data_IF_707238545945
#
_entry.id   IF_707238545945
#
_cell.length_a   1.000
_cell.length_b   1.000
_cell.length_c   1.000
_cell.angle_alpha   90.00
_cell.angle_beta   90.00
_cell.angle_gamma   90.00
#
_symmetry.space_group_name_H-M   'P 1'
#
loop_
_entity.id
_entity.type
_entity.pdbx_description
1 polymer ?
#
# COMPACT_ATOMS: atom_id res chain seq x y z
N UNK A 1 -6.79 -32.61 25.22
CA UNK A 1 -5.23 -31.92 24.61
C UNK A 1 -5.39 -31.28 23.04
N UNK A 2 -5.24 -30.32 22.75
CA UNK A 2 -5.49 -29.31 22.24
C UNK A 2 -4.28 -29.24 21.18
N UNK A 3 -3.59 -29.00 19.95
CA UNK A 3 -2.52 -28.82 19.56
C UNK A 3 -2.39 -28.59 18.10
N UNK A 4 -1.85 -28.14 16.68
CA UNK A 4 -1.76 -28.00 15.87
C UNK A 4 -1.63 -28.89 15.32
N UNK A 5 -2.25 -29.35 14.01
CA UNK A 5 -2.27 -30.77 13.33
C UNK A 5 -0.91 -30.92 12.49
N UNK A 6 -0.23 -30.39 12.64
CA UNK A 6 1.38 -30.33 12.03
C UNK A 6 2.18 -31.03 13.02
N UNK A 7 1.91 -30.23 14.56
CA UNK A 7 2.49 -30.89 15.14
C UNK A 7 2.13 -32.55 15.96
N UNK A 8 0.85 -32.71 15.60
CA UNK A 8 0.53 -34.34 15.59
C UNK A 8 1.00 -34.60 14.57
N UNK A 9 0.75 -34.68 13.51
CA UNK A 9 1.72 -35.34 12.46
C UNK A 9 3.17 -35.60 12.55
N UNK A 10 4.01 -34.73 13.37
CA UNK A 10 5.26 -35.09 13.70
C UNK A 10 5.45 -36.10 14.72
N UNK A 11 4.63 -36.23 15.52
CA UNK A 11 5.07 -37.22 16.48
C UNK A 11 5.18 -38.98 16.48
N UNK A 12 4.74 -39.14 15.19
CA UNK A 12 4.53 -41.14 15.50
C UNK A 12 5.97 -41.01 14.05
N UNK A 13 6.33 -39.95 13.47
CA UNK A 13 7.66 -39.89 12.72
C UNK A 13 9.11 -39.38 13.95
N UNK A 14 8.50 -39.02 14.75
CA UNK A 14 9.68 -38.70 16.08
C UNK A 14 9.83 -39.73 17.06
N UNK A 15 8.58 -40.49 17.11
CA UNK A 15 9.05 -41.82 17.74
C UNK A 15 9.29 -42.85 16.96
N UNK A 16 9.12 -43.23 15.46
CA UNK A 16 9.76 -43.83 14.81
C UNK A 16 11.65 -43.71 14.51
N UNK A 17 11.67 -42.36 14.26
CA UNK A 17 13.00 -42.15 13.66
C UNK A 17 14.41 -41.78 15.29
N UNK A 18 13.23 -41.52 16.36
CA UNK A 18 14.12 -41.36 16.99
C UNK A 18 14.09 -39.09 17.29
N UNK A 19 14.90 -38.80 18.49
CA UNK A 19 14.22 -37.96 18.72
C UNK A 19 15.93 -37.30 18.42
N UNK A 20 16.84 -37.61 18.19
CA UNK A 20 18.26 -37.17 17.68
C UNK A 20 18.30 -37.10 16.24
N UNK A 21 17.71 -37.91 15.51
CA UNK A 21 17.34 -37.62 14.05
C UNK A 21 16.23 -36.14 13.52
N UNK A 22 14.98 -36.28 14.52
CA UNK A 22 14.67 -34.60 15.06
C UNK A 22 15.62 -33.30 14.86
N UNK A 23 15.91 -33.62 15.92
CA UNK A 23 17.09 -32.49 16.93
C UNK A 23 18.30 -31.97 15.46
N UNK A 24 18.42 -32.61 15.00
CA UNK A 24 19.48 -32.19 13.95
C UNK A 24 19.14 -31.70 12.74
N UNK A 25 17.23 -31.42 12.45
CA UNK A 25 17.04 -31.04 11.24
C UNK A 25 15.96 -29.49 12.69
N UNK A 26 16.44 -28.43 11.50
CA UNK A 26 15.92 -26.59 11.88
C UNK A 26 17.35 -26.22 12.52
N UNK A 27 16.87 -25.06 13.58
CA UNK A 27 17.57 -24.26 14.21
C UNK A 27 17.83 -25.00 15.80
N UNK A 28 18.45 -23.90 16.43
CA UNK A 28 19.19 -24.55 17.95
C UNK A 28 17.14 -24.42 18.31
N UNK A 29 16.85 -23.47 18.33
CA UNK A 29 15.60 -22.55 19.28
C UNK A 29 14.48 -23.84 18.53
N UNK A 30 14.04 -23.60 17.25
CA UNK A 30 12.75 -24.29 16.25
C UNK A 30 13.70 -25.55 15.76
N UNK A 31 13.18 -26.55 16.20
CA UNK A 31 13.26 -28.09 15.58
C UNK A 31 12.31 -28.27 14.28
N UNK A 32 13.31 -28.90 13.13
CA UNK A 32 11.93 -29.48 12.16
C UNK A 32 11.93 -28.93 10.94
N UNK A 33 10.73 -29.42 10.70
CA UNK A 33 10.14 -28.73 8.99
C UNK A 33 9.01 -27.92 9.43
N UNK A 34 8.56 -27.40 8.75
CA UNK A 34 7.36 -26.51 8.65
C UNK A 34 6.64 -26.32 7.51
N UNK A 35 5.53 -26.66 7.10
CA UNK A 35 4.94 -26.80 5.77
C UNK A 35 4.23 -24.96 5.76
N UNK A 36 4.82 -24.50 4.88
CA UNK A 36 4.11 -23.35 4.13
C UNK A 36 3.00 -23.63 2.80
N UNK A 37 2.08 -22.14 3.13
CA UNK A 37 0.91 -22.28 2.24
C UNK A 37 1.50 -21.18 1.47
N UNK A 38 1.80 -21.27 0.38
CA UNK A 38 2.48 -20.37 -0.47
C UNK A 38 1.30 -19.91 -1.69
N UNK A 39 1.41 -18.44 -1.17
CA UNK A 39 0.45 -17.46 -1.96
C UNK A 39 0.46 -16.57 -2.62
N UNK A 40 -0.41 -15.62 -3.35
CA UNK A 40 -0.09 -14.50 -3.79
C UNK A 40 1.01 -14.27 -5.25
N UNK A 41 1.20 -13.41 -5.39
CA UNK A 41 2.10 -12.64 -6.69
C UNK A 41 3.37 -13.67 -6.66
N UNK A 42 3.55 -15.12 -7.05
CA UNK A 42 4.69 -15.49 -6.78
C UNK A 42 4.03 -17.11 -7.65
N UNK A 43 5.29 -17.56 -8.94
CA UNK A 43 4.96 -18.45 -9.74
C UNK A 43 4.66 -19.51 -8.91
N UNK A 44 5.39 -19.91 -8.13
CA UNK A 44 4.72 -21.53 -7.52
C UNK A 44 3.46 -21.53 -6.15
N UNK A 45 2.68 -21.49 -6.74
CA UNK A 45 1.99 -21.22 -5.72
C UNK A 45 1.96 -22.92 -5.10
N UNK A 46 1.19 -23.26 -3.77
CA UNK A 46 0.79 -24.30 -3.34
C UNK A 46 1.90 -24.45 -1.54
N UNK A 47 1.74 -25.65 -1.29
CA UNK A 47 2.38 -26.21 -0.09
C UNK A 47 4.09 -26.58 -0.40
N UNK A 48 4.61 -26.09 0.26
CA UNK A 48 6.00 -26.38 0.65
C UNK A 48 6.13 -27.31 2.16
N UNK A 49 7.35 -27.79 2.12
CA UNK A 49 7.69 -28.59 3.63
C UNK A 49 9.33 -28.19 3.62
N UNK A 50 9.98 -27.40 4.59
CA UNK A 50 10.93 -26.86 4.38
C UNK A 50 11.64 -26.57 6.18
N UNK A 51 13.19 -26.93 6.13
CA UNK A 51 13.37 -27.05 7.60
C UNK A 51 13.36 -25.67 7.77
N UNK A 52 12.95 -25.39 9.30
CA UNK A 52 12.98 -24.29 9.98
C UNK A 52 14.49 -23.90 9.95
N UNK A 53 14.76 -22.33 9.46
CA UNK A 53 15.79 -21.91 9.45
C UNK A 53 16.44 -21.51 7.88
N UNK A 54 15.50 -22.16 7.18
CA UNK A 54 15.45 -21.65 5.96
C UNK A 54 15.56 -20.36 5.40
N UNK A 55 15.86 -19.34 4.31
CA UNK A 55 15.54 -18.06 4.62
C UNK A 55 14.20 -17.68 3.57
N UNK A 56 13.99 -16.13 3.99
CA UNK A 56 12.80 -16.00 2.87
C UNK A 56 12.94 -15.80 1.39
N UNK A 57 13.78 -15.67 1.10
CA UNK A 57 14.93 -15.26 -0.22
C UNK A 57 14.88 -16.77 -0.53
N UNK A 58 15.24 -18.11 -0.15
CA UNK A 58 15.53 -19.18 -0.75
C UNK A 58 14.09 -19.77 -0.82
N UNK A 59 13.30 -19.36 -0.15
CA UNK A 59 11.60 -19.86 -0.53
C UNK A 59 11.46 -18.68 -1.11
N UNK A 60 10.73 -17.51 -1.61
CA UNK A 60 10.44 -16.67 -2.61
C UNK A 60 10.87 -17.16 -4.07
N UNK A 61 12.48 -17.74 -4.22
CA UNK A 61 12.89 -17.18 -5.38
C UNK A 61 13.57 -18.75 -5.86
N UNK A 62 13.73 -19.15 -4.74
CA UNK A 62 14.53 -20.77 -5.30
C UNK A 62 13.02 -21.90 -5.51
N UNK A 63 12.45 -21.92 -4.19
CA UNK A 63 11.08 -22.91 -4.14
C UNK A 63 10.06 -22.38 -4.92
N UNK A 64 9.60 -21.08 -4.92
CA UNK A 64 8.46 -20.26 -5.18
C UNK A 64 8.69 -19.35 -6.58
N UNK A 65 10.12 -20.19 -7.42
CA UNK A 65 10.07 -19.20 -8.60
C UNK A 65 9.90 -18.24 -8.65
N UNK A 66 10.18 -16.85 -7.58
CA UNK A 66 10.03 -15.46 -7.83
C UNK A 66 9.22 -15.24 -7.76
N UNK A 67 8.84 -13.91 -8.78
CA UNK A 67 7.93 -12.98 -8.57
C UNK A 67 7.06 -13.44 -10.12
N UNK A 68 5.72 -13.28 -9.81
CA UNK A 68 5.24 -13.51 -11.17
C UNK A 68 4.94 -12.33 -11.90
N UNK A 69 5.17 -12.73 -13.61
CA UNK A 69 5.33 -12.12 -14.32
C UNK A 69 6.69 -11.13 -14.28
N UNK A 70 7.64 -11.61 -13.53
CA UNK A 70 9.06 -11.33 -13.46
C UNK A 70 8.72 -9.43 -13.01
N UNK A 71 7.74 -9.72 -12.22
CA UNK A 71 7.88 -8.01 -11.25
C UNK A 71 8.55 -7.86 -10.28
N UNK A 72 8.71 -6.59 -9.54
CA UNK A 72 9.41 -6.90 -7.90
C UNK A 72 9.00 -7.46 -6.86
N UNK A 73 9.72 -7.57 -6.18
CA UNK A 73 9.12 -8.37 -5.06
C UNK A 73 8.95 -6.74 -3.79
N UNK A 74 7.80 -6.73 -2.97
CA UNK A 74 7.74 -5.68 -2.45
C UNK A 74 7.16 -6.25 -1.05
N UNK A 75 6.74 -7.25 -0.60
CA UNK A 75 6.64 -7.85 0.45
C UNK A 75 6.01 -9.04 0.68
N UNK A 76 6.10 -9.75 1.52
CA UNK A 76 5.21 -10.81 2.21
C UNK A 76 4.73 -10.95 3.38
N UNK A 77 3.70 -11.21 4.02
CA UNK A 77 2.79 -11.45 4.93
C UNK A 77 3.26 -12.86 5.29
N UNK A 78 3.49 -13.14 6.79
CA UNK A 78 4.00 -14.56 7.08
C UNK A 78 2.56 -14.56 8.58
N UNK A 79 2.59 -15.33 9.08
CA UNK A 79 1.47 -16.14 10.08
C UNK A 79 -0.37 -15.69 9.98
N UNK A 80 -0.63 -15.48 8.69
CA UNK A 80 -1.52 -14.97 8.00
C UNK A 80 -2.24 -13.75 8.69
N UNK A 81 -3.50 -13.65 9.09
CA UNK A 81 -4.07 -12.16 9.41
C UNK A 81 -3.54 -11.57 10.94
N UNK A 82 -2.76 -12.61 11.61
CA UNK A 82 -2.47 -12.20 12.88
C UNK A 82 -0.50 -11.89 12.74
N UNK A 83 -0.54 -12.25 11.61
CA UNK A 83 1.18 -11.94 11.44
C UNK A 83 1.48 -10.39 11.06
N UNK A 84 2.94 -10.40 10.81
CA UNK A 84 3.50 -9.31 10.32
C UNK A 84 3.75 -9.02 8.45
N UNK A 85 3.84 -7.96 8.15
CA UNK A 85 4.46 -7.58 6.57
C UNK A 85 6.12 -7.43 6.55
N UNK A 86 6.88 -8.08 6.19
CA UNK A 86 7.99 -8.64 5.69
C UNK A 86 8.61 -7.95 4.52
N UNK A 87 9.32 -7.08 4.53
CA UNK A 87 9.87 -6.46 3.47
C UNK A 87 11.28 -6.76 2.71
N UNK A 88 11.86 -6.68 1.57
CA UNK A 88 12.83 -6.27 1.08
C UNK A 88 14.32 -6.86 2.00
N UNK A 89 14.14 -5.91 3.41
CA UNK A 89 14.98 -5.80 3.75
C UNK A 89 15.55 -7.58 4.61
N UNK A 90 14.24 -8.11 4.94
CA UNK A 90 14.30 -9.15 5.61
C UNK A 90 14.31 -10.89 4.62
N UNK A 91 14.72 -10.23 2.94
CA UNK A 91 15.15 -11.71 2.54
C UNK A 91 15.77 -12.28 2.97
N UNK A 92 16.78 -12.30 3.79
CA UNK A 92 18.34 -12.92 4.44
C UNK A 92 17.89 -13.57 6.12
N UNK A 93 16.50 -13.20 6.43
CA UNK A 93 15.79 -13.23 7.67
C UNK A 93 15.96 -14.70 7.76
N UNK A 94 16.32 -15.80 8.75
CA UNK A 94 15.66 -17.26 8.55
C UNK A 94 14.73 -17.03 9.18
N UNK A 95 14.01 -18.20 7.89
CA UNK A 95 12.37 -18.47 9.11
C UNK A 95 12.32 -19.42 10.04
N UNK A 96 12.36 -18.96 11.13
CA UNK A 96 12.21 -19.50 12.49
C UNK A 96 11.14 -18.66 13.74
N UNK A 97 11.00 -18.99 14.49
CA UNK A 97 9.84 -18.46 15.51
C UNK A 97 10.40 -17.07 15.91
N UNK A 98 11.71 -17.39 16.89
CA UNK A 98 12.26 -16.22 17.41
C UNK A 98 12.36 -15.33 16.05
N UNK A 99 13.04 -15.58 14.90
CA UNK A 99 13.54 -14.70 14.12
C UNK A 99 12.48 -13.88 13.75
N UNK A 100 11.42 -14.62 12.98
CA UNK A 100 10.16 -13.94 12.76
C UNK A 100 9.67 -13.02 13.69
N UNK A 101 9.82 -13.19 14.98
CA UNK A 101 9.11 -12.63 16.10
C UNK A 101 9.84 -11.41 15.99
N UNK A 102 11.28 -10.99 16.27
CA UNK A 102 11.89 -10.16 15.93
C UNK A 102 11.89 -9.42 15.21
N UNK A 103 11.56 -10.29 13.55
CA UNK A 103 11.11 -8.96 12.51
C UNK A 103 9.91 -8.17 12.59
N UNK A 104 8.71 -8.55 14.07
CA UNK A 104 7.57 -8.01 13.47
C UNK A 104 6.38 -8.77 12.91
N UNK A 105 7.07 -10.12 12.82
CA UNK A 105 6.24 -10.49 12.10
C UNK A 105 6.27 -11.90 13.57
N UNK A 106 5.31 -13.35 12.83
CA UNK A 106 5.19 -14.74 13.36
C UNK A 106 4.94 -15.93 12.65
N UNK A 107 5.48 -16.91 12.98
CA UNK A 107 5.33 -18.59 12.09
C UNK A 107 3.73 -18.45 11.94
N UNK A 108 2.81 -18.37 12.57
CA UNK A 108 0.91 -18.56 12.68
C UNK A 108 1.34 -20.25 12.46
N UNK A 109 -0.07 -20.67 11.11
CA UNK A 109 -0.17 -22.45 10.81
C UNK A 109 0.94 -22.21 9.17
N UNK A 110 1.29 -21.32 9.22
CA UNK A 110 2.65 -21.42 7.98
C UNK A 110 1.80 -21.13 7.01
N UNK A 111 0.98 -19.79 6.97
CA UNK A 111 0.46 -18.49 5.51
C UNK A 111 1.49 -18.11 5.03
N UNK A 112 1.85 -17.89 3.97
CA UNK A 112 2.85 -17.22 3.78
C UNK A 112 2.45 -16.45 2.16
N UNK A 113 2.14 -15.05 2.09
CA UNK A 113 1.10 -14.52 0.78
C UNK A 113 2.01 -13.29 0.36
N UNK A 114 2.81 -13.83 -0.28
CA UNK A 114 4.13 -12.76 -1.26
C UNK A 114 2.62 -11.79 -2.42
N UNK A 115 3.60 -10.36 -1.96
CA UNK A 115 2.84 -9.18 -2.88
C UNK A 115 4.12 -8.51 -3.59
N UNK A 116 3.87 -8.02 -5.09
CA UNK A 116 4.53 -7.38 -5.87
C UNK A 116 4.35 -5.96 -5.76
N UNK A 117 5.00 -5.10 -6.34
CA UNK A 117 5.07 -3.74 -6.75
C UNK A 117 3.36 -3.38 -6.87
N UNK A 118 2.75 -4.01 -7.90
CA UNK A 118 1.44 -3.75 -7.61
C UNK A 118 0.31 -4.32 -6.82
N UNK A 119 0.82 -4.22 -5.47
CA UNK A 119 0.23 -4.68 -4.45
C UNK A 119 -0.25 -3.38 -3.43
N UNK A 120 -1.28 -2.55 -3.36
CA UNK A 120 -1.41 -1.84 -2.55
C UNK A 120 -1.48 -2.18 -0.82
N UNK A 121 -1.00 -1.48 -0.19
CA UNK A 121 -0.52 -1.89 1.23
C UNK A 121 -1.59 -1.17 1.99
N UNK A 122 -2.18 -0.05 1.93
CA UNK A 122 -3.71 0.25 2.50
C UNK A 122 -4.77 -0.92 2.61
N UNK A 123 -4.86 -1.20 0.94
CA UNK A 123 -6.03 -2.37 1.12
C UNK A 123 -5.80 -3.85 1.23
N UNK A 124 -4.21 -3.95 1.54
CA UNK A 124 -3.66 -5.38 2.22
C UNK A 124 -4.33 -5.67 3.54
N UNK A 125 -3.84 -4.13 4.50
CA UNK A 125 -3.83 -4.04 5.54
C UNK A 125 -5.60 -4.35 6.44
N UNK A 126 -6.49 -3.31 5.05
CA UNK A 126 -7.99 -3.29 5.20
C UNK A 126 -8.00 -4.94 5.12
N UNK A 127 -7.92 -5.44 3.77
CA UNK A 127 -8.23 -6.72 4.14
C UNK A 127 -8.23 -8.05 5.13
N UNK A 128 -7.34 -8.25 5.53
CA UNK A 128 -6.81 -8.78 7.17
C UNK A 128 -7.34 -8.23 8.08
N UNK A 129 -8.15 -7.05 7.77
CA UNK A 129 -8.65 -6.35 9.20
C UNK A 129 -9.93 -7.07 9.33
N UNK A 130 -10.72 -6.99 8.03
CA UNK A 130 -11.49 -7.02 7.46
C UNK A 130 -11.76 -8.30 8.29
N UNK A 131 -11.18 -9.61 7.55
CA UNK A 131 -11.37 -10.92 8.41
C UNK A 131 -10.89 -11.36 9.46
N UNK A 132 -10.54 -10.54 10.06
CA UNK A 132 -10.42 -10.34 11.83
C UNK A 132 -11.43 -9.62 12.60
N UNK A 133 -12.27 -8.74 11.97
CA UNK A 133 -13.41 -8.05 12.25
C UNK A 133 -14.74 -8.77 12.10
N UNK A 134 -14.51 -10.29 11.23
CA UNK A 134 -15.84 -11.30 10.98
C UNK A 134 -15.43 -12.44 11.99
N UNK A 135 -14.20 -12.47 12.19
CA UNK A 135 -13.43 -14.21 12.98
C UNK A 135 -13.46 -13.34 14.64
N UNK A 136 -13.92 -12.01 14.98
CA UNK A 136 -13.86 -11.49 16.10
C UNK A 136 -15.32 -12.40 16.70
N UNK A 137 -15.32 -12.58 18.21
CA UNK A 137 -15.92 -13.67 19.49
C UNK A 137 -17.17 -12.37 19.59
N UNK A 138 -17.05 -11.13 19.67
CA UNK A 138 -17.36 -9.80 20.14
C UNK A 138 -17.30 -9.85 21.31
N UNK A 139 -16.63 -10.32 22.10
CA UNK A 139 -16.76 -10.63 23.68
C UNK A 139 -16.09 -8.88 24.18
N UNK A 140 -14.69 -8.71 24.06
CA UNK A 140 -13.92 -7.16 24.58
C UNK A 140 -14.34 -6.44 23.84
N UNK A 141 -14.42 -5.12 24.45
CA UNK A 141 -14.78 -3.79 23.40
C UNK A 141 -13.23 -3.29 22.55
N UNK A 142 -12.06 -3.79 23.18
CA UNK A 142 -11.10 -3.31 22.19
C UNK A 142 -11.19 -4.19 20.65
N UNK A 143 -10.92 -5.15 20.48
CA UNK A 143 -11.53 -6.28 19.52
C UNK A 143 -12.82 -5.73 18.69
N UNK A 144 -13.78 -5.69 19.22
CA UNK A 144 -15.26 -6.07 18.69
C UNK A 144 -15.34 -3.99 18.29
N UNK A 145 -14.76 -3.48 18.44
CA UNK A 145 -15.10 -1.94 18.34
C UNK A 145 -13.69 -1.25 17.86
N UNK A 146 -13.05 -1.55 18.52
CA UNK A 146 -11.55 -1.01 17.54
C UNK A 146 -11.00 -1.39 16.73
N UNK A 147 -11.27 -2.61 16.19
CA UNK A 147 -11.07 -3.48 14.87
C UNK A 147 -12.05 -2.34 13.78
N UNK A 148 -13.24 -2.41 14.20
CA UNK A 148 -14.56 -1.80 13.27
C UNK A 148 -13.96 -0.62 12.97
N UNK A 149 -13.24 0.16 13.87
CA UNK A 149 -12.90 1.50 13.70
C UNK A 149 -12.03 1.67 12.82
N UNK A 150 -10.37 0.72 13.25
CA UNK A 150 -9.50 0.72 12.16
C UNK A 150 -10.00 0.44 10.74
N UNK A 151 -11.12 -0.42 10.46
CA UNK A 151 -11.62 -0.64 9.13
C UNK A 151 -12.41 -0.04 8.67
N UNK A 152 -12.75 1.16 9.27
CA UNK A 152 -13.09 2.18 8.99
C UNK A 152 -12.61 3.78 8.55
N UNK A 153 -11.56 3.67 9.62
CA UNK A 153 -10.31 4.46 9.45
C UNK A 153 -9.42 4.30 7.46
N UNK A 154 -8.67 2.66 7.88
CA UNK A 154 -8.68 2.02 6.46
C UNK A 154 -9.60 2.59 5.06
N UNK A 155 -10.71 2.52 5.31
CA UNK A 155 -11.79 2.71 3.84
C UNK A 155 -11.95 4.29 4.12
N UNK A 156 -11.75 4.98 5.06
CA UNK A 156 -11.59 6.40 4.72
C UNK A 156 -10.52 7.08 3.91
N UNK A 157 -9.51 6.51 4.16
CA UNK A 157 -8.20 6.21 3.58
C UNK A 157 -8.14 5.96 2.09
N UNK A 158 -8.56 4.79 1.70
CA UNK A 158 -8.52 3.66 0.65
C UNK A 158 -9.56 4.61 -0.63
N UNK A 159 -10.58 5.35 -0.11
CA UNK A 159 -11.56 6.23 -0.70
C UNK A 159 -10.98 7.55 -0.99
N UNK A 160 -9.64 8.30 -0.57
CA UNK A 160 -9.11 9.39 -0.79
C UNK A 160 -10.27 10.58 0.64
N UNK A 161 -10.49 9.84 1.01
CA UNK A 161 -11.01 11.15 2.20
C UNK A 161 -10.08 11.38 3.82
N UNK A 162 -9.12 10.13 3.66
CA UNK A 162 -8.21 10.56 5.23
C UNK A 162 -7.28 11.67 5.04
N UNK A 163 -7.32 11.94 5.94
CA UNK A 163 -6.34 12.93 6.08
C UNK A 163 -4.99 12.45 7.31
N UNK A 164 -4.42 13.63 7.48
CA UNK A 164 -2.90 12.83 7.99
C UNK A 164 -3.19 12.65 9.80
N UNK A 165 -4.30 13.38 9.89
CA UNK A 165 -4.38 12.92 11.35
C UNK A 165 -4.79 11.95 12.05
N UNK A 166 -6.32 10.96 10.62
CA UNK A 166 -6.25 9.77 10.79
C UNK A 166 -5.55 8.68 10.69
N UNK A 167 -4.02 8.89 10.26
CA UNK A 167 -3.03 7.94 9.76
C UNK A 167 -2.29 7.80 11.29
N UNK A 168 -2.15 8.90 12.19
CA UNK A 168 -1.70 9.25 13.70
C UNK A 168 -2.86 8.60 14.67
N UNK A 169 -3.91 8.38 14.47
CA UNK A 169 -5.14 7.47 15.21
C UNK A 169 -5.15 6.81 14.92
N UNK A 170 -5.15 6.16 13.62
CA UNK A 170 -5.13 4.75 13.10
C UNK A 170 -4.21 3.61 13.90
N UNK A 171 -2.47 4.71 13.79
CA UNK A 171 -1.58 4.31 14.76
C UNK A 171 -1.58 3.91 16.34
N UNK A 172 -2.21 4.76 16.59
CA UNK A 172 -2.60 4.66 18.44
C UNK A 172 -3.55 3.92 18.57
N UNK A 173 -4.76 3.58 17.67
CA UNK A 173 -5.68 3.11 17.94
C UNK A 173 -5.43 1.89 17.79
N UNK A 174 -4.37 1.49 16.99
CA UNK A 174 -3.88 -0.02 16.81
C UNK A 174 -3.15 -0.24 17.90
N UNK A 175 -1.95 -0.01 18.47
CA UNK A 175 -1.59 -0.04 19.58
C UNK A 175 -2.16 0.01 20.51
N UNK A 176 -3.13 0.29 21.03
CA UNK A 176 -4.26 0.34 22.36
C UNK A 176 -5.03 -0.84 21.93
N UNK A 177 -5.22 -1.23 20.79
CA UNK A 177 -6.06 -2.99 21.07
C UNK A 177 -4.91 -3.96 20.68
N UNK A 178 -4.03 -3.21 20.52
CA UNK A 178 -3.06 -4.77 20.49
C UNK A 178 -2.39 -5.22 22.23
N UNK A 179 -2.65 -3.62 23.17
CA UNK A 179 -1.92 -3.88 24.47
C UNK A 179 -3.14 -4.29 25.41
N UNK A 180 -4.86 -3.89 24.78
CA UNK A 180 -5.60 -3.80 25.67
C UNK A 180 -6.92 -5.03 25.73
N UNK A 181 -6.83 -6.08 24.28
CA UNK A 181 -7.47 -6.75 23.93
C UNK A 181 -7.33 -8.05 24.91
N UNK A 182 -8.55 -9.13 25.17
CA UNK A 182 -7.99 -10.21 26.02
C UNK A 182 -7.72 -11.42 25.49
N UNK A 183 -7.53 -11.46 24.33
CA UNK A 183 -7.09 -12.51 23.81
C UNK A 183 -6.18 -12.22 22.46
N UNK A 184 -5.51 -13.53 22.14
CA UNK A 184 -4.71 -13.43 21.05
C UNK A 184 -5.29 -12.74 19.45
N UNK A 185 -6.60 -13.67 19.17
CA UNK A 185 -6.84 -12.86 17.93
C UNK A 185 -6.65 -11.00 18.36
N UNK A 186 -7.43 -10.76 19.19
CA UNK A 186 -7.53 -9.47 19.28
C UNK A 186 -5.86 -8.88 19.60
N UNK A 187 -5.22 -9.09 20.19
CA UNK A 187 -4.14 -8.84 20.42
C UNK A 187 -3.23 -8.61 19.07
N UNK A 188 -3.15 -9.70 18.21
CA UNK A 188 -2.70 -9.87 16.87
C UNK A 188 -3.23 -9.08 15.93
N UNK A 189 -4.34 -8.31 15.93
CA UNK A 189 -5.53 -8.40 14.61
C UNK A 189 -4.37 -7.04 14.26
N UNK A 190 -4.35 -6.14 15.50
CA UNK A 190 -3.56 -5.03 14.56
C UNK A 190 -2.30 -4.83 13.66
N UNK A 191 -1.44 -6.04 14.02
CA UNK A 191 -0.08 -6.18 13.13
C UNK A 191 0.32 -5.81 12.25
N UNK A 192 -1.11 -6.26 10.87
CA UNK A 192 -0.45 -5.88 9.72
C UNK A 192 -0.78 -4.77 9.70
N UNK A 193 -1.78 -3.93 9.96
CA UNK A 193 -1.70 -2.64 9.99
C UNK A 193 -0.45 -1.92 10.85
N UNK A 194 -0.14 -2.23 11.74
CA UNK A 194 1.29 -1.95 12.36
C UNK A 194 2.61 -1.93 11.09
N UNK A 195 2.60 -2.73 11.00
CA UNK A 195 3.72 -3.35 9.99
C UNK A 195 3.51 -2.97 8.48
N UNK A 196 2.77 -2.58 8.20
CA UNK A 196 2.18 -1.77 6.86
C UNK A 196 2.44 0.08 6.41
N UNK A 197 1.92 0.37 8.13
CA UNK A 197 2.15 1.41 8.42
C UNK A 197 4.03 1.71 8.87
N UNK A 198 4.48 0.98 8.97
CA UNK A 198 6.02 1.42 9.88
C UNK A 198 6.89 0.68 8.56
N UNK A 199 6.75 0.01 7.66
CA UNK A 199 7.21 -0.54 6.60
C UNK A 199 6.96 0.42 5.03
N UNK A 200 5.68 1.14 4.98
CA UNK A 200 5.23 1.72 3.82
C UNK A 200 4.41 2.92 4.24
N UNK A 201 4.88 4.04 5.37
CA UNK A 201 4.20 5.16 5.44
C UNK A 201 4.14 5.98 4.69
N UNK A 202 5.17 5.78 3.53
CA UNK A 202 4.99 6.40 2.43
C UNK A 202 3.71 6.42 1.64
N UNK A 203 3.27 5.00 1.18
CA UNK A 203 2.17 5.11 0.22
C UNK A 203 1.08 5.26 1.35
N UNK A 204 0.81 5.10 2.77
CA UNK A 204 -0.55 5.93 3.23
C UNK A 204 -0.24 7.04 3.51
N UNK A 205 1.02 7.87 3.31
CA UNK A 205 0.88 9.56 3.10
C UNK A 205 0.34 9.96 1.54
N UNK A 206 0.81 9.08 0.21
CA UNK A 206 0.54 9.47 -0.64
C UNK A 206 -1.19 9.39 -1.30
N UNK A 207 -1.96 8.21 -0.38
CA UNK A 207 -3.20 8.01 -0.23
C UNK A 207 -3.83 9.47 0.13
N UNK A 208 -3.48 10.12 1.23
CA UNK A 208 -4.00 11.02 2.56
C UNK A 208 -3.80 12.26 1.68
N UNK A 209 -2.19 12.48 1.33
CA UNK A 209 -2.01 13.98 0.72
C UNK A 209 -2.33 14.05 -0.78
N UNK A 210 -1.26 13.12 -1.65
CA UNK A 210 -1.71 13.26 -3.05
C UNK A 210 -3.13 12.52 -3.77
N UNK A 211 -3.97 12.13 -3.04
CA UNK A 211 -5.03 11.21 -3.13
C UNK A 211 -4.78 10.37 -4.29
N UNK A 212 -3.76 9.61 -4.38
CA UNK A 212 -2.77 8.83 -4.85
C UNK A 212 -2.94 7.58 -4.78
N UNK A 213 -3.12 6.10 -5.45
CA UNK A 213 -2.90 4.81 -5.04
C UNK A 213 -1.48 4.43 -6.06
N UNK A 214 -0.46 4.20 -5.96
CA UNK A 214 0.60 3.97 -6.79
C UNK A 214 -0.03 2.40 -7.38
N UNK A 215 -0.49 1.48 -6.40
CA UNK A 215 -0.57 0.59 -7.22
C UNK A 215 -2.11 0.55 -7.78
N UNK A 216 -3.04 1.46 -8.13
CA UNK A 216 -3.64 1.91 -9.06
C UNK A 216 -4.77 0.45 -8.55
N UNK A 217 -5.10 -0.03 -7.38
CA UNK A 217 -6.06 -0.58 -6.62
C UNK A 217 -7.16 0.30 -5.82
N UNK A 218 -6.70 1.12 -5.58
CA UNK A 218 -7.81 1.95 -5.02
C UNK A 218 -8.64 2.67 -5.69
N UNK A 219 -9.99 2.30 -6.29
CA UNK A 219 -10.86 2.89 -7.32
C UNK A 219 -11.31 4.35 -7.44
N UNK A 220 -11.76 4.72 -5.58
CA UNK A 220 -12.29 5.91 -5.98
C UNK A 220 -10.94 7.48 -6.45
N UNK A 221 -9.67 6.92 -5.72
CA UNK A 221 -8.62 7.52 -5.90
C UNK A 221 -7.75 7.54 -7.43
N UNK A 222 -8.55 6.54 -8.30
CA UNK A 222 -8.48 6.63 -9.78
C UNK A 222 -9.21 7.60 -10.74
N UNK A 223 -10.79 7.71 -10.16
CA UNK A 223 -11.35 8.67 -10.61
C UNK A 223 -10.85 9.75 -10.22
N UNK A 224 -10.69 10.21 -9.19
CA UNK A 224 -9.83 11.53 -8.85
C UNK A 224 -8.79 12.01 -10.03
N UNK A 225 -8.02 11.46 -10.41
CA UNK A 225 -7.12 11.54 -11.89
C UNK A 225 -8.26 12.19 -12.62
N UNK A 226 -9.22 10.90 -13.27
CA UNK A 226 -9.76 11.39 -14.31
C UNK A 226 -11.43 12.41 -14.20
N UNK A 227 -11.32 12.61 -13.05
CA UNK A 227 -12.39 13.72 -13.08
C UNK A 227 -11.44 15.49 -13.06
N UNK A 228 -10.53 15.15 -12.93
CA UNK A 228 -9.60 16.28 -13.42
C UNK A 228 -8.96 16.27 -14.69
N UNK A 229 -9.20 15.17 -15.49
CA UNK A 229 -9.07 14.97 -16.86
C UNK A 229 -10.46 15.45 -17.54
N UNK A 230 -11.37 15.39 -17.38
CA UNK A 230 -12.69 15.13 -17.63
C UNK A 230 -13.33 16.29 -17.34
N UNK A 231 -13.08 17.45 -16.03
CA UNK A 231 -13.18 19.01 -15.95
C UNK A 231 -12.75 19.78 -17.15
N UNK A 232 -11.41 19.21 -17.95
CA UNK A 232 -10.84 20.07 -18.63
C UNK A 232 -11.47 19.69 -20.09
N UNK A 233 -11.84 18.71 -20.51
CA UNK A 233 -12.56 18.59 -21.47
C UNK A 233 -14.42 19.46 -21.62
N UNK A 234 -14.06 20.34 -21.97
CA UNK A 234 -15.61 20.62 -22.10
C UNK A 234 -15.43 21.30 -23.54
N UNK A 235 -16.35 20.71 -24.52
CA UNK A 235 -16.52 21.09 -25.68
C UNK A 235 -15.95 21.89 -26.57
N UNK A 236 -15.29 22.03 -27.56
CA UNK A 236 -15.11 22.79 -28.41
C UNK A 236 -13.42 23.23 -28.74
N UNK A 237 -12.72 23.34 -27.96
CA UNK A 237 -11.36 23.32 -27.63
C UNK A 237 -10.45 21.97 -27.20
N UNK A 238 -9.49 21.78 -27.87
CA UNK A 238 -8.37 20.57 -27.46
C UNK A 238 -7.40 21.21 -26.36
N UNK A 239 -7.55 21.14 -25.51
CA UNK A 239 -6.75 21.18 -24.37
C UNK A 239 -5.89 19.98 -24.01
N UNK A 240 -4.90 19.69 -24.45
CA UNK A 240 -3.93 18.61 -24.03
C UNK A 240 -3.28 18.86 -22.52
N UNK A 241 -3.84 18.28 -21.71
CA UNK A 241 -3.27 18.85 -20.09
C UNK A 241 -2.09 17.09 -20.09
N UNK A 242 -1.04 17.49 -20.24
CA UNK A 242 -0.08 16.61 -19.68
C UNK A 242 0.45 16.93 -18.05
N UNK A 243 0.15 15.89 -17.30
CA UNK A 243 0.76 15.69 -16.24
C UNK A 243 2.00 15.48 -15.98
N UNK A 244 3.17 16.19 -15.87
CA UNK A 244 4.30 15.59 -15.91
C UNK A 244 4.89 15.89 -14.39
N UNK A 245 4.84 14.53 -13.56
CA UNK A 245 5.65 14.39 -12.49
C UNK A 245 7.36 14.56 -12.54
N UNK A 246 7.82 15.33 -11.67
CA UNK A 246 9.33 15.82 -11.50
C UNK A 246 9.30 15.13 -10.19
N UNK A 247 10.09 14.15 -10.15
CA UNK A 247 10.54 13.36 -9.05
C UNK A 247 11.00 14.48 -7.91
N UNK A 248 10.82 14.64 -6.42
CA UNK A 248 11.22 15.11 -5.48
C UNK A 248 11.16 16.59 -5.30
N UNK A 249 9.92 17.30 -5.54
CA UNK A 249 9.48 18.70 -5.03
C UNK A 249 7.78 18.33 -4.87
N UNK A 250 7.81 18.91 -3.73
CA UNK A 250 6.28 18.78 -3.04
C UNK A 250 4.93 19.89 -3.98
N UNK A 251 5.38 20.40 -5.23
CA UNK A 251 4.65 21.09 -6.04
C UNK A 251 4.55 19.93 -7.01
N UNK A 252 3.27 19.41 -7.95
CA UNK A 252 3.20 18.89 -9.22
C UNK A 252 2.72 20.23 -9.94
N UNK A 253 3.43 20.72 -10.91
CA UNK A 253 3.23 21.28 -11.70
C UNK A 253 2.34 20.92 -12.59
N UNK A 254 1.44 21.92 -13.51
CA UNK A 254 0.22 21.35 -14.63
C UNK A 254 1.09 22.31 -15.37
N UNK A 255 1.39 20.83 -16.42
CA UNK A 255 1.87 21.89 -18.15
C UNK A 255 0.35 21.97 -18.85
N UNK A 256 0.41 22.68 -18.87
CA UNK A 256 -0.85 23.21 -20.40
C UNK A 256 -0.32 23.52 -21.39
N UNK A 257 -0.83 22.30 -22.56
CA UNK A 257 -0.29 22.87 -23.81
C UNK A 257 -1.20 22.60 -24.78
N UNK A 258 -1.34 23.71 -25.42
CA UNK A 258 -1.84 24.02 -26.55
C UNK A 258 -1.51 23.58 -28.22
N UNK A 259 -2.59 22.93 -28.34
CA UNK A 259 -2.08 22.11 -30.22
C UNK A 259 -1.24 23.78 -30.26
N UNK A 260 0.09 23.42 -30.85
CA UNK A 260 0.69 24.34 -31.88
C UNK A 260 1.80 25.31 -31.45
N UNK A 261 2.25 25.17 -29.79
CA UNK A 261 3.15 26.16 -29.54
C UNK A 261 3.71 26.69 -28.31
N UNK A 262 2.30 26.67 -27.16
CA UNK A 262 2.69 27.21 -26.04
C UNK A 262 2.79 26.41 -24.83
N UNK A 263 3.18 26.51 -24.35
CA UNK A 263 3.58 25.70 -22.78
C UNK A 263 3.51 26.33 -21.81
N UNK A 264 2.16 26.05 -20.82
CA UNK A 264 2.18 27.02 -19.70
C UNK A 264 2.32 26.27 -18.32
N UNK A 265 3.59 26.58 -17.69
CA UNK A 265 3.04 26.23 -16.23
C UNK A 265 2.60 26.64 -15.42
N UNK A 266 1.30 25.69 -14.92
CA UNK A 266 0.68 26.42 -13.93
C UNK A 266 0.99 25.49 -12.41
N UNK A 267 1.02 25.84 -11.22
CA UNK A 267 0.86 24.94 -10.09
C UNK A 267 -0.71 24.47 -10.03
N UNK A 268 -0.61 23.31 -8.62
CA UNK A 268 -2.29 23.11 -8.83
C UNK A 268 -3.44 24.15 -8.12
N UNK A 269 -2.54 24.82 -7.01
CA UNK A 269 -3.47 26.14 -6.90
C UNK A 269 -3.74 27.04 -7.49
N UNK A 270 -3.06 27.21 -8.85
CA UNK A 270 -3.55 28.40 -9.73
C UNK A 270 -4.41 27.40 -10.90
N UNK A 271 -4.30 26.41 -11.26
CA UNK A 271 -5.08 25.86 -12.08
C UNK A 271 -7.04 26.15 -11.90
N UNK A 272 -7.43 25.68 -10.62
CA UNK A 272 -8.99 25.78 -9.78
C UNK A 272 -8.63 27.31 -9.31
N UNK A 273 -8.03 27.96 -9.45
CA UNK A 273 -8.46 29.94 -9.51
C UNK A 273 -8.86 29.87 -11.37
N UNK A 274 -7.85 29.61 -12.12
CA UNK A 274 -8.16 29.53 -14.03
C UNK A 274 -9.60 28.96 -13.89
N UNK A 275 -10.51 27.93 -13.43
CA UNK A 275 -10.95 27.28 -13.80
C UNK A 275 -12.52 28.35 -13.13
N UNK A 276 -12.08 29.42 -12.47
CA UNK A 276 -13.09 30.71 -12.36
C UNK A 276 -13.51 31.72 -13.13
N UNK A 277 -12.37 32.18 -14.02
CA UNK A 277 -12.35 33.01 -15.11
C UNK A 277 -12.63 32.37 -16.16
N UNK A 278 -13.82 32.65 -16.65
CA UNK A 278 -14.95 32.86 -17.65
C UNK A 278 -13.88 33.77 -18.74
N UNK A 279 -12.93 33.10 -19.26
CA UNK A 279 -12.25 33.63 -20.39
C UNK A 279 -13.25 33.17 -21.49
N UNK A 280 -13.94 34.94 -22.05
CA UNK A 280 -14.71 35.14 -23.34
C UNK A 280 -13.84 35.63 -24.41
N UNK A 281 -13.92 34.59 -25.45
CA UNK A 281 -12.57 35.17 -26.52
C UNK A 281 -13.53 36.28 -27.10
N UNK A 282 -12.49 37.02 -27.68
CA UNK A 282 -13.58 38.18 -28.60
C UNK A 282 -13.94 37.77 -29.87
N UNK A 283 -14.92 37.92 -30.73
CA UNK A 283 -15.46 38.26 -32.31
C UNK A 283 -14.44 38.32 -32.89
N UNK A 284 -13.71 37.60 -33.66
CA UNK A 284 -13.03 37.05 -34.61
C UNK A 284 -11.22 36.87 -34.58
N UNK A 285 -11.41 36.02 -33.12
CA UNK A 285 -9.96 35.80 -32.96
C UNK A 285 -9.51 34.89 -34.19
N UNK A 286 -8.31 35.14 -34.43
CA UNK A 286 -7.77 34.34 -35.67
C UNK A 286 -6.76 33.32 -34.58
N UNK A 287 -7.31 31.61 -34.00
CA UNK A 287 -6.62 31.06 -33.66
C UNK A 287 -5.28 30.81 -34.07
N UNK A 288 -4.93 30.76 -35.76
CA UNK A 288 -3.53 30.24 -36.67
C UNK A 288 -2.80 31.45 -35.99
N UNK A 289 -2.76 32.66 -35.37
CA UNK A 289 -1.97 33.08 -35.24
C UNK A 289 -0.84 33.70 -34.05
N UNK A 290 -0.09 32.82 -33.80
CA UNK A 290 0.75 32.52 -32.30
C UNK A 290 0.90 33.88 -31.76
N UNK A 291 1.15 35.26 -31.78
CA UNK A 291 1.64 36.27 -31.70
C UNK A 291 -0.06 36.74 -31.02
N UNK A 292 -0.93 36.73 -32.13
CA UNK A 292 -2.24 37.36 -30.84
C UNK A 292 -2.60 36.40 -29.66
N UNK A 293 -2.56 35.53 -30.29
CA UNK A 293 -2.35 34.50 -28.82
C UNK A 293 -1.70 34.45 -27.59
N UNK A 294 -0.50 35.00 -27.73
CA UNK A 294 0.43 35.45 -26.46
C UNK A 294 0.12 36.65 -26.12
N UNK A 295 -0.09 37.61 -26.64
CA UNK A 295 -0.57 39.23 -26.46
C UNK A 295 -2.01 39.23 -25.39
N UNK A 296 -2.76 37.77 -25.72
CA UNK A 296 -4.36 37.83 -24.80
C UNK A 296 -3.67 37.04 -23.37
N UNK A 297 -2.91 36.03 -23.47
CA UNK A 297 -2.43 35.13 -22.37
C UNK A 297 -1.51 36.54 -21.20
N UNK A 298 -0.48 37.64 -22.07
CA UNK A 298 -0.13 38.25 -21.22
C UNK A 298 -1.17 39.59 -20.47
N UNK A 299 -2.03 39.95 -21.38
CA UNK A 299 -3.46 40.64 -20.79
C UNK A 299 -3.60 40.32 -19.67
N UNK A 300 -4.47 39.15 -19.94
CA UNK A 300 -4.90 38.24 -18.65
C UNK A 300 -3.79 38.42 -16.82
N UNK A 301 -3.25 38.10 -17.44
CA UNK A 301 -2.04 38.05 -16.24
C UNK A 301 -1.88 39.62 -15.76
N UNK A 302 -2.55 40.66 -15.99
CA UNK A 302 -2.07 42.26 -15.68
C UNK A 302 -4.01 42.16 -14.70
N UNK A 303 -4.42 40.98 -14.75
CA UNK A 303 -6.26 41.66 -14.07
C UNK A 303 -6.32 40.33 -12.49
N UNK A 304 -5.32 39.66 -12.96
CA UNK A 304 -5.06 38.47 -11.89
C UNK A 304 -3.39 38.79 -10.68
N UNK A 305 -4.28 39.85 -9.63
CA UNK A 305 -2.98 39.97 -8.66
C UNK A 305 -2.36 38.87 -8.05
N UNK A 306 -2.02 38.01 -8.17
CA UNK A 306 -0.72 36.54 -7.63
C UNK A 306 0.05 36.25 -8.65
N UNK A 307 0.81 36.44 -10.08
CA UNK A 307 1.43 35.74 -10.39
C UNK A 307 2.86 36.88 -10.90
N UNK A 308 3.28 37.79 -9.82
CA UNK A 308 3.94 38.88 -10.41
C UNK A 308 5.38 37.86 -9.70
N UNK A 309 5.94 36.93 -9.22
CA UNK A 309 6.99 36.63 -8.79
C UNK A 309 7.34 34.87 -9.99
N UNK A 310 7.41 35.72 -11.14
CA UNK A 310 8.23 34.41 -12.06
C UNK A 310 8.84 35.25 -13.53
N UNK A 311 9.93 35.90 -12.64
CA UNK A 311 10.97 36.52 -13.50
C UNK A 311 12.02 36.28 -13.09
N UNK A 312 12.79 35.22 -13.03
CA UNK A 312 14.48 34.83 -13.36
C UNK A 312 14.39 33.51 -13.27
#
# INVERSE_FOLDING_TARGET
>A
NVNNVETFANIPVIITKGADWFNKIGTEKSKGTKVFALAGQINNVGLIEVPMGITLREVIYEIGGGIKDGKEFKAVQTGGPSGGCLTKKHLDTPIDYDNLIAAGSMMGSGGMVVMDETSCMVSIAKFYLEFTCEESCGKCTPCRIGNKRLCEMLTKISKGNGTMEDLYELRNLAAVIKDTALCGLGQTSPNPVLSTLDNFWDEYVEHVVDKKCRAGVCKELLSFEMDILSLIYHRDSILILEVYRKERTVYSDIIVSFKKSCILKCSIRTAIKVQRCNVTLPRGFDQSDPDTFRALVCKDRLTCSGINNLST
#
